data_IF_444231516627
#
_entry.id   IF_444231516627
#
_cell.length_a   1.000
_cell.length_b   1.000
_cell.length_c   1.000
_cell.angle_alpha   90.00
_cell.angle_beta   90.00
_cell.angle_gamma   90.00
#
_symmetry.space_group_name_H-M   'P 1'
#
loop_
_entity.id
_entity.type
_entity.pdbx_description
1 polymer ?
#
# COMPACT_ATOMS: atom_id res chain seq x y z
N UNK A 1 19.91 -6.31 -19.32
CA UNK A 1 19.44 -6.06 -17.84
C UNK A 1 17.89 -6.74 -17.49
N UNK A 2 17.98 -8.29 -16.90
CA UNK A 2 16.86 -8.73 -16.90
C UNK A 2 15.95 -8.01 -15.17
N UNK A 3 14.75 -7.98 -16.03
CA UNK A 3 13.99 -7.40 -15.35
C UNK A 3 13.77 -8.86 -14.00
N UNK A 4 13.65 -8.66 -12.49
CA UNK A 4 13.64 -9.94 -11.94
C UNK A 4 12.02 -9.36 -11.20
N UNK A 5 11.16 -10.38 -11.16
CA UNK A 5 9.87 -10.20 -10.66
C UNK A 5 9.78 -11.21 -9.40
N UNK A 6 9.27 -10.14 -7.92
CA UNK A 6 9.36 -11.41 -7.29
C UNK A 6 7.52 -11.26 -6.69
N UNK A 7 7.30 -11.97 -6.67
CA UNK A 7 5.89 -12.78 -6.37
C UNK A 7 5.58 -12.71 -4.57
N UNK A 8 4.85 -11.47 -3.68
CA UNK A 8 4.49 -12.17 -2.36
C UNK A 8 3.51 -12.91 -2.45
N UNK A 9 3.15 -14.51 -1.61
CA UNK A 9 2.46 -15.03 -1.84
C UNK A 9 1.91 -15.47 -0.07
N UNK A 10 0.69 -14.59 0.22
CA UNK A 10 -0.33 -15.20 1.17
C UNK A 10 -0.72 -16.78 1.59
N UNK A 11 -0.64 -17.70 2.24
CA UNK A 11 -1.08 -18.92 2.03
C UNK A 11 -1.98 -19.15 3.22
N UNK A 12 -2.07 -18.24 3.54
CA UNK A 12 -3.06 -17.89 4.74
C UNK A 12 -4.81 -17.64 3.88
N UNK A 13 -5.04 -16.69 2.90
CA UNK A 13 -5.64 -16.76 2.15
C UNK A 13 -6.34 -15.17 2.63
N UNK A 14 -5.57 -14.91 3.29
CA UNK A 14 -6.24 -13.13 4.47
C UNK A 14 -5.83 -13.15 5.31
N UNK A 15 -5.30 -11.85 5.84
CA UNK A 15 -5.27 -11.44 7.39
C UNK A 15 -6.14 -11.30 8.22
N UNK A 16 -6.29 -11.45 9.48
CA UNK A 16 -7.03 -11.63 10.79
C UNK A 16 -6.70 -10.63 12.03
N UNK A 17 -7.05 -10.33 13.12
CA UNK A 17 -6.95 -9.99 14.14
C UNK A 17 -5.83 -10.55 14.77
N UNK A 18 -4.94 -10.23 15.47
CA UNK A 18 -3.83 -10.86 16.55
C UNK A 18 -2.66 -11.24 15.20
N UNK A 19 -2.73 -11.18 13.91
CA UNK A 19 -1.49 -11.58 12.87
C UNK A 19 -0.72 -10.32 12.58
N UNK A 20 0.39 -10.81 13.18
CA UNK A 20 1.62 -10.39 12.66
C UNK A 20 2.55 -10.80 11.26
N UNK A 21 2.92 -9.84 10.38
CA UNK A 21 3.39 -9.85 9.49
C UNK A 21 4.37 -8.71 9.19
N UNK A 22 6.19 -9.54 8.78
CA UNK A 22 6.96 -8.62 8.93
C UNK A 22 7.79 -8.56 7.51
N UNK A 23 8.03 -7.65 6.50
CA UNK A 23 9.00 -7.56 5.55
C UNK A 23 9.92 -7.11 5.61
N UNK A 24 10.86 -7.24 5.51
CA UNK A 24 12.01 -6.63 5.41
C UNK A 24 13.04 -7.55 4.17
N UNK A 25 13.17 -6.34 3.08
CA UNK A 25 14.25 -6.58 1.97
C UNK A 25 15.36 -5.48 2.18
N UNK A 26 16.88 -6.33 1.83
CA UNK A 26 17.59 -5.16 1.07
C UNK A 26 17.81 -5.00 -0.33
N UNK A 27 17.47 -4.51 -1.38
CA UNK A 27 17.61 -4.24 -2.75
C UNK A 27 18.76 -3.94 -3.15
N UNK A 28 20.18 -4.61 -3.75
CA UNK A 28 21.22 -3.59 -4.29
C UNK A 28 21.46 -4.00 -5.35
N UNK A 29 21.87 -2.78 -6.00
CA UNK A 29 22.32 -2.91 -7.32
C UNK A 29 21.69 -3.87 -8.75
N UNK A 30 20.23 -3.69 -8.46
CA UNK A 30 19.48 -5.07 -8.73
C UNK A 30 18.04 -3.71 -9.38
N UNK A 31 17.07 -4.24 -10.03
CA UNK A 31 15.98 -3.67 -10.72
C UNK A 31 14.93 -4.62 -10.44
N UNK A 32 13.87 -4.36 -9.62
CA UNK A 32 13.35 -5.41 -9.18
C UNK A 32 11.47 -4.96 -8.96
N UNK A 33 10.79 -5.52 -9.48
CA UNK A 33 9.41 -5.69 -9.44
C UNK A 33 8.96 -6.78 -8.28
N UNK A 34 8.24 -6.05 -7.35
CA UNK A 34 7.42 -6.57 -6.59
C UNK A 34 5.89 -6.48 -6.52
N UNK A 35 5.32 -7.81 -6.80
CA UNK A 35 3.53 -8.06 -6.50
C UNK A 35 2.96 -8.80 -5.38
N UNK A 36 1.52 -8.82 -5.38
CA UNK A 36 1.21 -9.89 -4.96
C UNK A 36 0.52 -10.85 -5.42
N UNK A 37 0.39 -11.95 -5.35
CA UNK A 37 -0.06 -13.15 -6.03
C UNK A 37 -1.60 -12.72 -6.74
N UNK A 38 -2.12 -12.31 -5.24
CA UNK A 38 -4.10 -11.86 -5.25
C UNK A 38 -3.85 -10.49 -4.44
N UNK A 39 -4.90 -9.97 -4.21
CA UNK A 39 -5.57 -9.36 -3.43
C UNK A 39 -5.35 -9.76 -1.65
N UNK A 40 -4.94 -8.89 -0.85
CA UNK A 40 -4.65 -8.86 0.29
C UNK A 40 -5.99 -8.69 0.66
N UNK A 41 -6.96 -9.68 1.60
CA UNK A 41 -7.85 -9.63 2.33
C UNK A 41 -7.90 -9.22 4.04
N UNK A 42 -8.50 -7.82 4.60
CA UNK A 42 -8.41 -8.21 5.72
C UNK A 42 -9.72 -8.03 6.67
N UNK A 43 -9.67 -9.68 6.84
CA UNK A 43 -10.90 -10.03 7.44
C UNK A 43 -11.21 -9.77 9.04
N UNK A 44 -12.91 -9.57 9.46
CA UNK A 44 -13.21 -9.27 10.55
C UNK A 44 -12.32 -10.49 12.02
N UNK A 45 -12.20 -9.50 12.87
CA UNK A 45 -11.86 -10.72 13.74
C UNK A 45 -11.99 -9.99 15.04
N UNK A 46 -11.46 -10.64 16.05
CA UNK A 46 -11.39 -10.39 18.03
C UNK A 46 -10.48 -10.32 18.29
N UNK A 47 -10.14 -8.96 18.85
CA UNK A 47 -8.75 -8.97 19.63
C UNK A 47 -8.15 -7.45 19.20
N UNK A 48 -6.78 -7.65 18.69
CA UNK A 48 -5.95 -6.83 18.42
C UNK A 48 -5.95 -6.21 17.04
N UNK A 49 -5.53 -5.17 16.69
CA UNK A 49 -5.39 -5.30 15.20
C UNK A 49 -4.55 -5.97 14.57
N UNK A 50 -4.63 -6.29 13.36
CA UNK A 50 -3.34 -6.99 12.76
C UNK A 50 -2.37 -6.16 12.53
N UNK A 51 -0.99 -6.51 12.57
CA UNK A 51 0.11 -5.43 12.39
C UNK A 51 0.69 -6.42 11.10
N UNK A 52 0.47 -5.07 10.00
CA UNK A 52 1.95 -5.15 9.09
C UNK A 52 2.85 -4.37 8.97
N UNK A 53 4.16 -4.94 9.14
CA UNK A 53 5.23 -3.74 8.80
C UNK A 53 6.55 -4.31 7.93
N UNK A 54 6.76 -3.14 6.45
CA UNK A 54 7.05 -3.38 5.30
C UNK A 54 8.41 -2.40 5.65
N UNK A 55 9.54 -2.99 5.85
CA UNK A 55 11.00 -2.34 5.23
C UNK A 55 11.48 -2.70 4.21
N UNK A 56 12.08 -1.54 3.74
CA UNK A 56 13.02 -1.53 2.53
C UNK A 56 13.84 -0.62 2.11
N UNK A 57 15.02 -1.42 1.97
CA UNK A 57 16.43 -0.23 1.88
C UNK A 57 16.87 -0.61 0.24
N UNK A 58 17.28 0.23 -0.38
CA UNK A 58 17.59 -0.13 -1.88
C UNK A 58 18.55 0.61 -1.88
N UNK A 59 19.75 0.08 -2.66
CA UNK A 59 21.03 0.90 -2.98
C UNK A 59 21.56 0.73 -4.42
N UNK A 60 21.68 2.02 -4.75
CA UNK A 60 22.00 1.85 -6.28
C UNK A 60 20.90 1.05 -7.40
N UNK A 61 19.39 0.87 -6.76
CA UNK A 61 18.49 -0.31 -7.08
C UNK A 61 16.99 0.83 -8.08
N UNK A 62 16.66 -0.29 -8.70
CA UNK A 62 15.17 0.46 -9.03
C UNK A 62 14.44 -0.28 -8.64
N UNK A 63 12.80 -0.28 -7.83
CA UNK A 63 11.87 -0.79 -7.31
C UNK A 63 10.65 -0.27 -7.89
N UNK A 64 9.82 -1.32 -8.58
CA UNK A 64 9.03 -1.18 -8.67
C UNK A 64 7.75 -2.33 -7.56
N UNK A 65 7.12 -1.16 -6.45
CA UNK A 65 6.30 -1.51 -5.40
C UNK A 65 4.90 -1.74 -6.46
N UNK A 66 4.08 -3.01 -6.81
CA UNK A 66 3.39 -3.08 -7.29
C UNK A 66 2.24 -4.21 -7.06
N UNK A 67 1.49 -4.10 -5.58
CA UNK A 67 0.94 -5.03 -4.68
C UNK A 67 -0.21 -4.99 -6.08
N UNK A 68 -1.53 -6.37 -5.43
CA UNK A 68 -2.76 -6.10 -5.95
C UNK A 68 -3.59 -5.18 -4.61
N UNK A 69 -5.01 -5.04 -4.66
CA UNK A 69 -5.41 -4.40 -4.01
C UNK A 69 -5.66 -5.62 -2.52
N UNK A 70 -5.42 -4.28 -1.44
CA UNK A 70 -5.76 -4.08 -0.27
C UNK A 70 -7.15 -4.03 0.06
N UNK A 71 -7.89 -5.13 0.70
CA UNK A 71 -9.50 -5.33 0.87
C UNK A 71 -10.14 -4.87 1.94
N UNK A 72 -10.40 -4.11 2.66
CA UNK A 72 -10.77 -4.22 4.05
C UNK A 72 -12.19 -4.25 4.21
N UNK A 73 -12.59 -5.54 4.57
CA UNK A 73 -14.23 -5.56 5.24
C UNK A 73 -14.70 -5.04 6.22
N UNK A 74 -15.60 -5.44 6.60
CA UNK A 74 -16.37 -5.04 7.39
C UNK A 74 -15.89 -5.71 9.14
N UNK A 75 -15.87 -4.61 9.61
CA UNK A 75 -15.13 -5.33 10.96
C UNK A 75 -13.85 -5.43 10.77
N UNK A 76 -12.68 -5.38 10.19
CA UNK A 76 -12.21 -5.73 9.80
C UNK A 76 -10.88 -4.26 11.07
N UNK A 77 -9.15 -5.09 11.27
CA UNK A 77 -9.02 -4.05 11.98
C UNK A 77 -7.07 -4.76 11.58
N UNK A 78 -6.29 -3.11 11.15
CA UNK A 78 -5.27 -3.44 10.56
C UNK A 78 -4.70 -2.34 10.99
N UNK A 79 -3.42 -2.53 11.69
CA UNK A 79 -2.28 -1.27 11.65
C UNK A 79 -1.32 -1.59 10.36
N UNK A 80 -0.63 -0.82 9.61
CA UNK A 80 0.06 -1.09 8.57
C UNK A 80 1.05 -0.06 8.33
N UNK A 81 2.50 -0.38 8.23
CA UNK A 81 3.02 0.58 7.90
C UNK A 81 4.40 -0.25 7.04
N UNK A 82 4.41 1.00 5.92
CA UNK A 82 5.63 0.95 5.14
C UNK A 82 6.52 1.91 5.50
N UNK A 83 7.92 1.55 5.38
CA UNK A 83 9.37 2.30 5.55
C UNK A 83 9.99 2.20 3.95
N UNK A 84 10.13 2.86 3.57
CA UNK A 84 11.33 2.80 2.31
C UNK A 84 11.97 3.70 2.38
N UNK A 85 13.36 3.43 2.09
CA UNK A 85 14.83 4.25 2.29
C UNK A 85 15.33 3.62 0.66
N UNK A 86 15.57 5.14 0.27
CA UNK A 86 16.15 4.66 -1.25
C UNK A 86 17.97 5.81 -0.84
N UNK A 87 18.84 4.82 -0.75
CA UNK A 87 20.26 4.67 -0.76
C UNK A 87 20.49 5.41 -2.54
N UNK A 88 21.90 6.61 -2.48
CA UNK A 88 22.27 6.60 -3.99
C UNK A 88 21.75 6.92 -4.88
N UNK A 89 21.57 6.05 -6.15
CA UNK A 89 20.98 6.71 -7.23
C UNK A 89 20.29 5.32 -7.49
N UNK A 90 19.04 5.31 -6.29
CA UNK A 90 18.03 4.45 -6.16
C UNK A 90 16.30 5.10 -6.76
N UNK A 91 15.89 4.19 -7.43
CA UNK A 91 14.28 4.88 -7.97
C UNK A 91 13.33 3.95 -7.10
N UNK A 92 12.48 4.41 -7.18
CA UNK A 92 10.93 3.95 -6.69
C UNK A 92 9.75 4.45 -7.40
N UNK A 93 8.94 3.40 -7.80
CA UNK A 93 7.74 3.64 -8.13
C UNK A 93 7.07 3.27 -7.54
N UNK A 94 6.11 3.28 -6.47
CA UNK A 94 4.81 2.66 -5.81
C UNK A 94 3.32 3.18 -5.76
N UNK A 95 2.67 1.97 -5.93
CA UNK A 95 1.17 2.11 -6.46
C UNK A 95 0.82 1.51 -5.20
N UNK A 96 -0.42 1.48 -4.56
CA UNK A 96 -1.40 0.62 -3.12
C UNK A 96 -2.59 1.11 -3.99
N UNK A 97 -3.51 0.12 -3.77
CA UNK A 97 -5.07 0.15 -3.72
C UNK A 97 -5.73 -0.24 -2.80
N UNK A 98 -6.19 0.54 -2.32
CA UNK A 98 -7.37 -0.04 -1.17
C UNK A 98 -8.78 -0.17 -1.42
N UNK A 99 -9.14 -1.16 -1.06
CA UNK A 99 -10.54 -0.72 -1.15
C UNK A 99 -11.49 -1.48 0.06
N UNK A 100 -12.89 -0.65 0.40
CA UNK A 100 -13.46 -0.49 1.51
C UNK A 100 -14.40 -1.27 0.76
N UNK A 101 -14.25 -2.33 1.63
CA UNK A 101 -15.70 -3.43 1.08
C UNK A 101 -15.96 -4.34 0.08
N UNK A 102 -17.13 -5.02 -0.02
CA UNK A 102 -17.15 -5.76 -1.28
C UNK A 102 -18.49 -5.52 -1.92
N UNK A 103 -18.38 -4.14 -2.99
CA UNK A 103 -19.10 -3.89 -3.35
C UNK A 103 -20.21 -4.72 -4.44
N UNK A 104 -19.82 -5.84 -4.97
CA UNK A 104 -20.92 -6.69 -5.68
C UNK A 104 -21.20 -7.50 -4.73
N UNK A 105 -21.36 -7.62 -3.29
CA UNK A 105 -21.68 -8.14 -1.81
C UNK A 105 -22.74 -7.03 -1.53
N UNK A 106 -23.09 -6.28 -2.14
CA UNK A 106 -23.10 -5.06 -1.02
C UNK A 106 -23.11 -4.56 0.25
N UNK A 107 -21.63 -5.20 0.63
CA UNK A 107 -21.34 -4.81 2.25
C UNK A 107 -21.15 -3.54 2.01
N UNK A 108 -21.72 -3.36 3.42
CA UNK A 108 -21.50 -1.45 4.08
C UNK A 108 -20.27 -1.84 4.98
N UNK A 109 -19.29 -0.88 5.32
CA UNK A 109 -18.86 -1.06 6.57
C UNK A 109 -18.91 0.15 6.87
N UNK A 110 -19.51 -0.73 8.63
CA UNK A 110 -20.01 -0.01 9.19
C UNK A 110 -19.12 0.00 10.55
N UNK A 111 -18.02 -0.63 10.68
CA UNK A 111 -16.69 -0.69 11.66
C UNK A 111 -15.51 -1.22 11.27
N UNK A 112 -14.95 0.04 11.42
CA UNK A 112 -13.28 -0.36 10.67
C UNK A 112 -12.11 0.02 11.86
N UNK A 113 -11.75 -0.41 11.83
CA UNK A 113 -10.30 0.04 12.38
C UNK A 113 -8.75 0.28 11.72
N UNK A 114 -8.62 0.92 10.76
CA UNK A 114 -7.62 1.06 9.72
C UNK A 114 -6.81 2.37 9.88
N UNK A 115 -5.32 1.77 9.94
CA UNK A 115 -4.14 2.85 10.33
C UNK A 115 -3.53 2.11 8.92
N UNK A 116 -2.64 2.76 8.34
CA UNK A 116 -2.30 2.53 7.24
C UNK A 116 -1.00 4.23 7.18
N UNK A 117 0.37 3.56 7.28
CA UNK A 117 1.27 4.60 7.52
C UNK A 117 1.98 4.79 6.56
N UNK A 118 2.80 5.27 5.68
CA UNK A 118 3.86 5.25 4.61
C UNK A 118 5.19 6.05 5.15
N UNK A 119 6.30 5.97 4.63
CA UNK A 119 7.27 6.96 4.94
C UNK A 119 8.68 6.34 3.83
N UNK A 120 8.34 7.40 3.10
CA UNK A 120 9.72 7.38 1.81
C UNK A 120 10.80 8.45 2.56
N UNK A 121 12.21 7.56 2.51
CA UNK A 121 13.29 8.41 2.98
C UNK A 121 14.35 8.44 1.51
N UNK A 122 14.90 9.37 1.18
CA UNK A 122 16.18 9.37 0.67
C UNK A 122 17.38 9.59 1.30
N UNK A 123 18.13 9.17 1.19
CA UNK A 123 19.53 9.08 1.91
C UNK A 123 19.32 9.55 3.82
N UNK A 124 18.27 8.82 4.19
CA UNK A 124 18.07 9.41 5.37
C UNK A 124 17.25 10.39 5.51
N UNK A 125 16.72 11.01 4.37
CA UNK A 125 15.83 12.28 4.94
C UNK A 125 14.71 11.98 4.65
N UNK A 126 13.94 12.30 5.42
CA UNK A 126 12.32 12.15 5.20
C UNK A 126 11.94 12.95 4.12
N UNK A 127 11.17 12.00 2.65
CA UNK A 127 10.59 13.62 1.56
C UNK A 127 9.21 12.94 1.49
N UNK A 128 8.51 11.57 1.79
CA UNK A 128 7.12 11.78 2.03
C UNK A 128 6.73 11.03 3.21
N UNK A 129 5.95 11.65 3.73
CA UNK A 129 5.04 10.95 4.65
C UNK A 129 3.35 11.19 4.97
N UNK A 130 2.77 9.93 4.47
CA UNK A 130 0.86 9.92 4.51
C UNK A 130 0.63 8.89 5.19
N UNK A 131 -0.32 9.20 6.27
CA UNK A 131 -1.32 8.52 6.88
C UNK A 131 -2.82 8.67 7.14
N UNK A 132 -3.34 7.62 6.83
CA UNK A 132 -4.86 7.23 6.52
C UNK A 132 -5.09 6.79 8.46
N UNK A 133 -5.93 7.04 8.74
CA UNK A 133 -6.36 6.53 9.94
C UNK A 133 -7.84 6.38 10.75
N UNK A 134 -8.57 5.63 9.71
CA UNK A 134 -10.11 5.52 9.88
C UNK A 134 -10.67 4.83 10.96
N UNK A 135 -11.48 5.21 11.81
CA UNK A 135 -11.85 4.48 13.11
C UNK A 135 -13.83 4.52 12.82
N UNK A 136 -14.25 3.22 13.16
CA UNK A 136 -16.06 3.56 13.08
C UNK A 136 -16.37 3.36 11.77
N UNK A 137 -17.47 4.11 11.39
CA UNK A 137 -18.55 4.00 10.35
C UNK A 137 -17.88 4.80 9.08
N UNK A 138 -17.19 4.05 7.66
CA UNK A 138 -16.72 4.84 6.75
C UNK A 138 -17.95 5.35 5.97
N UNK A 139 -19.12 4.74 6.19
CA UNK A 139 -20.46 5.55 5.87
C UNK A 139 -20.94 6.95 6.07
N UNK A 140 -20.08 7.37 7.28
CA UNK A 140 -20.38 8.90 7.88
C UNK A 140 -19.15 9.30 6.96
N UNK A 141 -17.97 8.75 6.76
CA UNK A 141 -17.19 9.34 6.08
C UNK A 141 -17.46 9.73 4.59
N UNK A 142 -18.30 8.79 3.60
CA UNK A 142 -18.45 8.81 2.50
C UNK A 142 -19.13 10.01 1.75
N UNK A 143 -20.12 9.92 2.58
CA UNK A 143 -20.68 11.92 2.80
C UNK A 143 -20.05 13.15 2.67
N UNK A 144 -18.88 13.03 3.29
CA UNK A 144 -17.91 13.76 3.01
C UNK A 144 -17.00 14.21 1.83
N UNK A 145 -17.56 15.30 1.05
CA UNK A 145 -16.76 15.28 0.22
C UNK A 145 -15.16 15.55 0.26
N UNK A 146 -14.92 15.78 1.40
CA UNK A 146 -13.25 16.06 1.68
C UNK A 146 -12.25 14.83 2.19
N UNK A 147 -13.42 13.67 2.32
CA UNK A 147 -12.46 12.32 2.47
C UNK A 147 -12.61 11.31 1.19
N UNK A 148 -13.97 10.45 0.96
CA UNK A 148 -14.00 9.51 0.47
C UNK A 148 -14.79 10.00 -1.21
N UNK A 149 -15.61 10.95 -1.05
CA UNK A 149 -16.28 11.88 -2.12
C UNK A 149 -17.37 10.30 -2.72
N UNK A 150 -18.14 9.54 -1.65
CA UNK A 150 -18.79 8.73 -2.00
C UNK A 150 -17.91 7.51 -2.99
N UNK A 151 -16.40 7.59 -3.04
CA UNK A 151 -16.16 6.40 -3.31
C UNK A 151 -15.72 5.36 -2.18
N UNK A 152 -15.72 4.16 -2.99
CA UNK A 152 -15.13 2.44 -2.66
C UNK A 152 -13.35 2.39 -1.78
N UNK A 153 -12.98 2.94 -3.09
CA UNK A 153 -11.24 2.79 -3.41
C UNK A 153 -10.59 4.28 -3.43
N UNK A 154 -9.47 4.03 -2.86
CA UNK A 154 -8.61 4.43 -2.48
C UNK A 154 -7.19 4.43 -3.65
N UNK A 155 -6.44 5.35 -4.69
CA UNK A 155 -5.35 4.61 -5.09
C UNK A 155 -4.33 5.61 -4.64
N UNK A 156 -3.20 5.05 -4.57
CA UNK A 156 -1.90 6.09 -4.41
C UNK A 156 -0.57 5.18 -5.23
N UNK A 157 -0.25 6.71 -6.52
CA UNK A 157 1.09 6.28 -6.91
C UNK A 157 1.87 7.17 -6.63
N UNK A 158 3.16 6.78 -6.28
CA UNK A 158 4.23 7.46 -5.66
C UNK A 158 5.51 7.21 -6.76
N UNK A 159 5.56 8.54 -7.28
CA UNK A 159 7.54 8.53 -7.40
C UNK A 159 8.80 9.32 -7.32
N UNK A 160 9.81 8.33 -6.95
CA UNK A 160 11.23 9.01 -6.69
C UNK A 160 12.20 8.72 -7.45
N UNK A 161 12.85 9.64 -7.32
CA UNK A 161 14.76 8.92 -8.24
C UNK A 161 14.38 10.20 -9.64
N UNK A 162 15.60 9.58 -10.03
CA UNK A 162 16.05 10.39 -11.99
C UNK A 162 15.12 10.02 -12.30
N UNK A 163 14.38 8.92 -12.93
CA UNK A 163 13.55 8.68 -13.98
C UNK A 163 12.34 9.23 -14.19
N UNK A 164 11.98 10.60 -14.02
CA UNK A 164 11.22 11.00 -13.88
C UNK A 164 11.18 11.69 -15.59
N UNK A 165 11.89 12.03 -15.99
CA UNK A 165 11.66 12.71 -17.39
C UNK A 165 11.21 12.01 -18.76
N UNK A 166 11.30 10.41 -17.98
CA UNK A 166 10.50 9.53 -19.86
C UNK A 166 9.18 9.40 -19.91
N UNK A 167 8.49 9.15 -18.22
CA UNK A 167 7.23 8.83 -18.03
C UNK A 167 6.35 9.94 -18.00
N UNK A 168 6.56 11.28 -17.51
CA UNK A 168 5.67 12.39 -17.42
C UNK A 168 4.31 12.60 -18.83
N UNK A 169 5.07 12.57 -19.88
CA UNK A 169 4.07 12.99 -20.97
C UNK A 169 2.77 11.25 -21.14
N UNK A 170 3.33 10.29 -20.65
CA UNK A 170 2.55 9.08 -20.55
C UNK A 170 1.31 8.90 -19.63
N UNK A 171 1.98 9.41 -18.25
CA UNK A 171 0.79 9.56 -17.10
C UNK A 171 0.17 10.79 -17.14
N UNK A 172 -0.11 12.08 -17.72
CA UNK A 172 -0.54 12.68 -18.02
C UNK A 172 -2.08 12.49 -18.92
N UNK A 173 -1.37 11.73 -19.88
CA UNK A 173 -2.84 10.85 -21.24
C UNK A 173 -3.45 10.32 -20.02
N UNK A 174 -2.62 9.39 -18.89
CA UNK A 174 -4.12 8.75 -18.14
C UNK A 174 -4.87 9.74 -17.05
N UNK A 175 -4.47 10.62 -16.38
CA UNK A 175 -4.84 11.30 -15.67
C UNK A 175 -6.00 12.40 -16.24
N UNK A 176 -6.17 12.51 -17.35
CA UNK A 176 -7.46 12.91 -18.26
C UNK A 176 -8.74 12.17 -18.24
#
# INVERSE_FOLDING_TARGET
NSNTELVLINTAGGITCNDKIEINALIEKSKLSICTQAAEKIYAGIGDPAKVEININLNNSSLYWLPKELILFNNSKLDRKININLLNNSNLIFCETSIFGRKAMSEQINNLSFFDQWKIYINSSLKHFEAINIKGSINDNYKNNYSFANKSSLSTILRFGEIIHQLEPELKNIIK
#
